data_IF_702912839096
#
_entry.id   IF_702912839096
#
_cell.length_a   1.000
_cell.length_b   1.000
_cell.length_c   1.000
_cell.angle_alpha   90.00
_cell.angle_beta   90.00
_cell.angle_gamma   90.00
#
_symmetry.space_group_name_H-M   'P 1'
#
loop_
_entity.id
_entity.type
_entity.pdbx_description
1 polymer ?
#
# COMPACT_ATOMS: atom_id res chain seq x y z
N UNK A 1 23.35 11.60 -12.67
CA UNK A 1 23.17 13.09 -12.74
C UNK A 1 22.44 12.95 -14.32
N UNK A 2 21.18 13.44 -14.36
CA UNK A 2 20.97 13.30 -15.70
C UNK A 2 21.14 14.11 -16.48
N UNK A 3 22.28 14.25 -17.66
CA UNK A 3 22.58 15.38 -18.68
C UNK A 3 21.42 15.81 -19.14
N UNK A 4 21.11 17.46 -18.70
CA UNK A 4 19.37 17.84 -19.07
C UNK A 4 20.11 18.33 -20.67
N UNK A 5 21.10 18.01 -21.13
CA UNK A 5 21.06 18.41 -22.90
C UNK A 5 21.06 17.10 -23.34
N UNK A 6 20.62 16.20 -23.19
CA UNK A 6 19.97 14.99 -23.66
C UNK A 6 18.30 14.89 -23.42
N UNK A 7 17.82 15.60 -24.83
CA UNK A 7 16.46 15.71 -25.55
C UNK A 7 15.19 14.80 -24.53
N UNK A 8 15.76 13.90 -25.32
CA UNK A 8 15.17 12.50 -24.74
C UNK A 8 14.65 12.06 -23.13
N UNK A 9 15.46 12.51 -22.08
CA UNK A 9 15.71 12.58 -20.66
C UNK A 9 14.94 13.17 -20.22
N UNK A 10 15.10 14.94 -20.50
CA UNK A 10 14.36 15.61 -20.74
C UNK A 10 12.90 15.58 -20.97
N UNK A 11 12.55 15.24 -21.81
CA UNK A 11 11.38 14.97 -22.41
C UNK A 11 10.34 14.03 -21.62
N UNK A 12 11.06 13.15 -21.12
CA UNK A 12 10.33 12.01 -20.67
C UNK A 12 9.68 12.31 -18.87
N UNK A 13 10.94 13.07 -18.49
CA UNK A 13 10.54 13.34 -16.99
C UNK A 13 9.25 14.81 -17.29
N UNK A 14 9.47 15.75 -18.10
CA UNK A 14 8.51 16.49 -18.28
C UNK A 14 7.09 15.76 -18.46
N UNK A 15 6.90 15.10 -19.72
CA UNK A 15 5.54 14.15 -20.07
C UNK A 15 5.10 13.72 -18.73
N UNK A 16 5.74 13.18 -17.84
CA UNK A 16 5.47 12.13 -16.59
C UNK A 16 4.63 13.12 -15.56
N UNK A 17 5.35 14.12 -15.22
CA UNK A 17 5.23 15.48 -14.90
C UNK A 17 3.50 15.96 -15.19
N UNK A 18 3.25 16.36 -16.66
CA UNK A 18 1.98 16.46 -16.90
C UNK A 18 1.09 15.58 -16.62
N UNK A 19 1.08 13.83 -16.78
CA UNK A 19 0.14 12.98 -16.70
C UNK A 19 -0.32 12.71 -15.23
N UNK A 20 1.15 12.69 -13.95
CA UNK A 20 1.16 13.09 -12.68
C UNK A 20 0.04 14.25 -12.35
N UNK A 21 0.07 15.35 -13.22
CA UNK A 21 -1.00 16.27 -12.37
C UNK A 21 -2.17 15.89 -12.97
N UNK A 22 -2.61 15.31 -14.26
CA UNK A 22 -4.14 14.85 -14.76
C UNK A 22 -4.02 13.86 -13.20
N UNK A 23 -3.77 13.31 -13.00
CA UNK A 23 -3.91 12.10 -12.14
C UNK A 23 -3.97 12.40 -10.68
N UNK A 24 -3.39 13.29 -10.13
CA UNK A 24 -3.74 14.14 -8.79
C UNK A 24 -5.09 14.94 -9.37
N UNK A 25 -5.22 15.75 -10.08
CA UNK A 25 -6.79 16.27 -10.09
C UNK A 25 -7.85 15.24 -10.08
N UNK A 26 -7.71 14.28 -10.56
CA UNK A 26 -8.44 12.82 -10.62
C UNK A 26 -8.65 12.51 -9.24
N UNK A 27 -7.89 11.97 -8.46
CA UNK A 27 -7.74 11.57 -7.09
C UNK A 27 -8.31 12.65 -6.36
N UNK A 28 -7.94 13.84 -6.28
CA UNK A 28 -8.41 15.15 -6.01
C UNK A 28 -10.11 15.12 -5.90
N UNK A 29 -10.90 15.16 -7.26
CA UNK A 29 -11.87 15.24 -7.18
C UNK A 29 -12.57 14.01 -6.95
N UNK A 30 -12.13 12.93 -6.66
CA UNK A 30 -12.53 11.45 -6.26
C UNK A 30 -12.54 11.86 -4.83
N UNK A 31 -11.62 12.02 -3.90
CA UNK A 31 -11.69 12.29 -2.73
C UNK A 31 -12.95 13.72 -2.39
N UNK A 32 -12.72 14.70 -3.22
CA UNK A 32 -14.14 15.42 -3.01
C UNK A 32 -15.33 14.85 -2.81
N UNK A 33 -15.71 14.19 -4.13
CA UNK A 33 -16.78 13.95 -4.00
C UNK A 33 -16.89 13.09 -3.01
N UNK A 34 -16.15 11.95 -2.10
CA UNK A 34 -16.49 10.81 -1.23
C UNK A 34 -16.93 12.00 0.30
N UNK A 35 -15.87 13.28 0.16
CA UNK A 35 -16.08 13.83 1.09
C UNK A 35 -17.66 15.11 1.01
N UNK A 36 -18.19 15.13 0.47
CA UNK A 36 -18.96 15.80 -0.13
C UNK A 36 -20.60 14.64 -0.15
N UNK A 37 -20.53 13.56 0.00
CA UNK A 37 -21.37 12.36 -0.23
C UNK A 37 -20.85 11.57 1.04
N UNK A 38 -20.98 12.15 2.34
CA UNK A 38 -20.43 11.54 3.41
C UNK A 38 -21.73 10.48 4.22
N UNK A 39 -21.81 9.42 3.33
CA UNK A 39 -23.10 8.23 3.93
C UNK A 39 -22.51 7.65 4.88
N UNK A 40 -21.24 6.87 5.04
CA UNK A 40 -20.28 5.88 5.87
C UNK A 40 -19.39 6.77 6.47
N UNK A 41 -19.34 7.74 7.15
CA UNK A 41 -18.33 8.29 7.35
C UNK A 41 -16.44 7.52 7.70
N UNK A 42 -16.56 6.93 8.69
CA UNK A 42 -15.80 5.86 8.90
C UNK A 42 -15.13 5.18 7.55
N UNK A 43 -15.51 4.78 6.92
CA UNK A 43 -14.94 3.77 5.57
C UNK A 43 -14.77 4.72 4.62
N UNK A 44 -15.51 5.76 4.59
CA UNK A 44 -15.21 6.57 3.42
C UNK A 44 -13.74 7.58 4.00
N UNK A 45 -13.94 7.49 5.20
CA UNK A 45 -12.39 8.20 5.07
C UNK A 45 -11.32 7.40 4.85
N UNK A 46 -11.11 6.00 5.69
CA UNK A 46 -10.38 5.32 4.95
C UNK A 46 -9.79 5.23 4.01
N UNK A 47 -10.94 5.23 2.85
CA UNK A 47 -10.80 5.18 1.56
C UNK A 47 -10.19 6.38 0.79
N UNK A 48 -11.11 7.53 0.80
CA UNK A 48 -9.99 9.20 0.66
C UNK A 48 -8.73 9.09 1.15
N UNK A 49 -8.26 8.38 2.29
CA UNK A 49 -6.70 8.10 2.38
C UNK A 49 -5.80 7.00 1.54
N UNK A 50 -6.56 6.05 1.05
CA UNK A 50 -6.35 5.16 0.20
C UNK A 50 -5.69 5.88 -1.73
N UNK A 51 -7.16 6.98 -1.81
CA UNK A 51 -6.65 7.66 -3.03
C UNK A 51 -5.50 8.56 -3.00
N UNK A 52 -4.99 8.86 -1.54
CA UNK A 52 -3.71 9.68 -1.64
C UNK A 52 -2.47 9.10 -2.40
N UNK A 53 -2.31 7.81 -1.96
CA UNK A 53 -1.48 6.52 -2.41
C UNK A 53 -0.99 6.58 -3.76
N UNK A 54 -1.44 6.49 -4.81
CA UNK A 54 -0.41 7.31 -6.39
C UNK A 54 -0.12 8.65 -6.33
N UNK A 55 -0.66 9.41 -5.50
CA UNK A 55 -0.20 10.92 -5.48
C UNK A 55 1.24 11.43 -4.86
N UNK A 56 1.22 10.71 -3.59
CA UNK A 56 2.20 10.55 -2.96
C UNK A 56 3.28 9.67 -3.22
N UNK A 57 3.31 8.57 -4.09
CA UNK A 57 4.18 7.55 -4.37
C UNK A 57 4.63 8.18 -5.44
N UNK A 58 3.89 8.58 -6.53
CA UNK A 58 3.48 8.93 -8.08
C UNK A 58 4.67 10.01 -7.68
N UNK A 59 4.45 11.60 -7.48
CA UNK A 59 5.64 12.52 -7.29
C UNK A 59 6.75 12.59 -6.01
N UNK A 60 6.79 11.63 -5.47
CA UNK A 60 7.93 11.22 -4.99
C UNK A 60 8.81 10.65 -5.52
N UNK A 61 8.49 9.70 -6.30
CA UNK A 61 9.40 9.16 -7.48
C UNK A 61 9.73 9.96 -8.42
N UNK A 62 8.71 10.72 -9.36
CA UNK A 62 9.16 11.73 -9.78
C UNK A 62 10.20 12.88 -9.27
N UNK A 63 9.47 13.56 -8.15
CA UNK A 63 11.06 14.41 -7.68
C UNK A 63 12.36 13.32 -7.49
N UNK A 64 12.33 11.80 -7.28
CA UNK A 64 14.00 11.06 -7.36
C UNK A 64 14.54 11.50 -8.44
N UNK A 65 13.54 11.77 -9.90
CA UNK A 65 13.67 12.04 -11.27
C UNK A 65 14.64 13.11 -11.36
N UNK A 66 13.83 14.18 -10.56
CA UNK A 66 13.93 15.50 -10.70
C UNK A 66 15.40 15.96 -10.28
N UNK A 67 15.50 15.69 -9.03
CA UNK A 67 16.73 16.10 -8.07
C UNK A 67 17.81 14.81 -7.69
N UNK A 68 17.69 14.06 -8.30
CA UNK A 68 18.56 13.02 -8.62
C UNK A 68 18.77 12.46 -7.00
N UNK A 69 20.49 12.42 -6.53
CA UNK A 69 21.21 11.56 -5.52
C UNK A 69 20.76 12.23 -3.96
N UNK A 70 19.91 13.37 -3.71
CA UNK A 70 19.34 13.81 -2.68
C UNK A 70 18.42 12.82 -1.66
N UNK A 71 18.50 11.12 -2.72
CA UNK A 71 17.29 10.65 -2.42
C UNK A 71 16.99 9.66 -1.14
N UNK A 72 17.40 10.59 -0.15
CA UNK A 72 17.56 9.62 1.44
C UNK A 72 16.26 9.88 1.93
N UNK A 73 15.47 10.60 1.75
CA UNK A 73 13.93 11.09 2.24
C UNK A 73 13.06 10.60 2.07
N UNK A 74 13.14 10.42 0.36
CA UNK A 74 11.99 9.92 -0.43
C UNK A 74 11.62 8.62 -0.27
N UNK A 75 12.78 7.92 -0.29
CA UNK A 75 12.09 6.42 0.11
C UNK A 75 11.19 5.74 1.18
N UNK A 76 11.69 6.39 2.47
CA UNK A 76 11.33 6.44 3.85
C UNK A 76 9.93 6.66 3.52
N UNK A 77 9.46 8.08 3.23
CA UNK A 77 8.24 8.57 2.00
C UNK A 77 7.30 7.43 1.99
N UNK A 78 7.84 7.00 0.94
CA UNK A 78 7.32 5.72 -0.25
C UNK A 78 6.93 4.65 0.72
N UNK A 79 7.81 4.19 1.74
CA UNK A 79 7.86 3.10 2.51
C UNK A 79 6.61 3.31 3.57
N UNK A 80 6.81 4.31 4.45
CA UNK A 80 5.64 4.87 5.13
C UNK A 80 4.39 5.14 4.42
N UNK A 81 4.19 5.65 3.02
CA UNK A 81 3.03 5.83 2.61
C UNK A 81 2.27 4.10 2.23
N UNK A 82 3.09 3.39 2.08
CA UNK A 82 3.10 1.66 1.74
C UNK A 82 2.13 1.14 2.72
N UNK A 83 3.29 1.43 4.13
CA UNK A 83 2.82 1.15 5.31
C UNK A 83 1.41 1.46 5.71
N UNK A 84 0.65 3.01 5.77
CA UNK A 84 -0.32 3.41 5.67
C UNK A 84 -1.64 3.23 4.76
N UNK A 85 -0.88 2.75 3.88
CA UNK A 85 -1.96 2.31 2.78
C UNK A 85 -2.54 0.75 3.13
N UNK A 86 -1.54 0.05 3.35
CA UNK A 86 -1.75 -1.87 4.00
C UNK A 86 -2.80 -1.18 5.22
N UNK A 87 -2.82 -0.30 6.03
CA UNK A 87 -3.29 -0.66 7.61
C UNK A 87 -4.60 0.29 7.13
N UNK A 88 -4.91 1.42 6.19
CA UNK A 88 -5.94 1.88 5.67
C UNK A 88 -7.21 0.84 5.35
N UNK A 89 -6.26 -0.28 4.73
CA UNK A 89 -7.02 -0.90 3.81
C UNK A 89 -7.58 -2.47 4.45
N UNK A 90 -6.75 -2.55 5.68
CA UNK A 90 -7.63 -3.15 7.12
C UNK A 90 -8.58 -2.53 7.49
N UNK A 91 -8.49 -1.50 8.13
CA UNK A 91 -9.48 -0.19 8.41
C UNK A 91 -10.66 -0.72 7.91
N UNK A 92 -10.39 -0.20 6.58
CA UNK A 92 -11.98 -0.51 5.18
C UNK A 92 -12.26 -1.64 5.81
N UNK A 93 -11.74 -2.41 5.53
CA UNK A 93 -12.68 -4.28 5.56
C UNK A 93 -13.11 -4.59 6.81
N UNK A 94 -12.72 -3.66 7.96
CA UNK A 94 -13.44 -3.99 9.78
C UNK A 94 -14.48 -2.91 9.61
N UNK A 95 -14.29 -1.65 9.07
CA UNK A 95 -15.59 -0.92 9.00
C UNK A 95 -16.46 -1.27 8.27
N UNK A 96 -16.24 -2.26 7.12
CA UNK A 96 -17.36 -2.56 5.97
C UNK A 96 -17.90 -3.80 6.84
N UNK A 97 -17.17 -5.01 7.85
CA UNK A 97 -17.54 -5.51 8.65
C UNK A 97 -18.82 -5.29 9.49
N UNK A 98 -18.21 -3.71 10.00
CA UNK A 98 -19.37 -3.97 10.85
C UNK A 98 -20.00 -2.80 11.15
N UNK A 99 -20.15 -2.88 9.96
CA UNK A 99 -21.62 -1.76 9.11
C UNK A 99 -23.01 -1.94 9.94
N UNK A 100 -23.23 -1.07 10.99
CA UNK A 100 -24.97 -0.65 11.26
C UNK A 100 -25.64 0.35 10.62
N UNK A 101 -26.57 0.09 10.76
CA UNK A 101 -27.76 0.97 10.56
C UNK A 101 -28.72 1.82 11.27
N UNK A 102 -28.85 3.26 11.93
CA UNK A 102 -29.58 3.41 13.08
C UNK A 102 -30.17 4.71 12.24
N UNK A 103 -31.41 4.85 12.53
CA UNK A 103 -31.68 6.67 11.86
C UNK A 103 -31.50 6.76 10.94
N UNK A 104 -31.29 5.79 9.73
CA UNK A 104 -30.95 6.24 8.30
C UNK A 104 -29.65 6.75 8.33
N UNK A 105 -29.06 6.58 9.13
CA UNK A 105 -27.30 6.80 9.21
C UNK A 105 -26.24 5.31 9.63
N UNK A 106 -25.36 5.76 8.68
CA UNK A 106 -24.40 4.20 9.03
C UNK A 106 -23.17 4.74 9.52
N UNK A 107 -23.03 3.91 10.48
CA UNK A 107 -21.91 3.65 11.66
C UNK A 107 -21.26 2.24 12.04
N UNK A 108 -20.48 2.41 12.23
CA UNK A 108 -19.39 1.23 12.83
C UNK A 108 -20.00 0.61 14.39
N UNK A 109 -19.72 -0.57 14.24
CA UNK A 109 -19.90 -0.97 15.60
C UNK A 109 -19.62 -2.64 15.40
N UNK A 110 -18.69 -2.50 16.79
CA UNK A 110 -17.88 -3.72 17.19
C UNK A 110 -18.80 -5.06 17.02
N UNK A 111 -19.63 -4.84 17.92
CA UNK A 111 -20.69 -6.25 17.94
C UNK A 111 -21.08 -6.61 16.44
N UNK A 112 -21.28 -6.17 15.82
CA UNK A 112 -21.55 -6.39 14.40
C UNK A 112 -20.25 -7.10 13.71
N UNK A 113 -19.60 -6.40 13.54
CA UNK A 113 -17.88 -6.66 13.26
C UNK A 113 -18.18 -8.31 13.94
N UNK A 114 -17.79 -8.41 15.43
CA UNK A 114 -17.79 -9.93 15.75
C UNK A 114 -18.71 -10.35 15.49
N UNK A 115 -20.32 -10.03 15.56
CA UNK A 115 -21.27 -11.25 14.71
C UNK A 115 -20.56 -12.06 13.55
N UNK A 116 -20.43 -11.30 12.24
CA UNK A 116 -20.14 -11.37 11.19
C UNK A 116 -18.62 -12.54 11.00
N UNK A 117 -18.24 -12.48 12.22
CA UNK A 117 -16.95 -12.77 12.36
C UNK A 117 -17.18 -14.49 13.17
N UNK A 118 -18.35 -14.26 13.87
CA UNK A 118 -18.67 -15.59 14.51
C UNK A 118 -19.60 -17.06 13.88
N UNK A 119 -20.29 -16.15 12.76
CA UNK A 119 -20.68 -16.84 11.84
C UNK A 119 -20.00 -17.83 10.68
N UNK A 120 -18.64 -17.36 10.47
CA UNK A 120 -17.53 -18.19 9.62
C UNK A 120 -17.31 -19.47 10.55
N UNK A 121 -17.59 -19.63 11.32
CA UNK A 121 -17.27 -20.97 11.90
C UNK A 121 -15.58 -21.12 12.59
N UNK A 122 -14.74 -20.77 11.24
CA UNK A 122 -13.53 -21.01 11.39
C UNK A 122 -12.72 -20.33 10.13
N UNK A 123 -11.65 -19.11 10.86
CA UNK A 123 -10.26 -18.29 9.81
C UNK A 123 -9.35 -19.46 9.15
N UNK A 124 -9.05 -20.49 8.58
CA UNK A 124 -8.14 -20.52 7.43
C UNK A 124 -6.88 -19.97 6.87
N UNK A 125 -6.17 -20.37 7.69
CA UNK A 125 -4.55 -19.26 7.60
C UNK A 125 -4.17 -20.47 6.22
N UNK A 126 -3.76 -19.42 5.28
CA UNK A 126 -3.22 -19.91 3.85
C UNK A 126 -2.07 -20.68 4.50
N UNK A 127 -0.93 -20.64 5.60
CA UNK A 127 0.22 -21.47 5.48
C UNK A 127 -0.43 -22.76 6.55
N UNK A 128 -0.37 -24.26 5.69
CA UNK A 128 -0.73 -25.45 6.03
C UNK A 128 -0.05 -25.34 7.93
N UNK A 129 0.69 -24.87 8.19
CA UNK A 129 1.61 -24.96 9.18
C UNK A 129 0.93 -24.19 10.57
N UNK A 130 -0.09 -22.97 10.25
CA UNK A 130 -1.16 -22.20 11.42
C UNK A 130 -2.21 -22.99 11.40
N UNK A 131 -2.37 -24.06 12.42
CA UNK A 131 -3.92 -24.55 12.51
C UNK A 131 -5.03 -23.45 12.81
N UNK A 132 -6.09 -23.74 11.82
CA UNK A 132 -7.29 -23.22 11.79
C UNK A 132 -7.76 -23.00 13.50
N UNK A 133 -8.14 -21.46 13.61
CA UNK A 133 -8.84 -20.86 14.99
C UNK A 133 -10.27 -21.15 14.68
N UNK A 134 -11.05 -21.97 15.89
CA UNK A 134 -12.77 -21.56 15.52
C UNK A 134 -12.82 -19.82 15.96
N UNK A 135 -13.99 -19.49 15.42
CA UNK A 135 -14.37 -18.14 15.75
C UNK A 135 -15.84 -18.28 16.71
N UNK A 136 -16.27 -19.09 16.84
CA UNK A 136 -17.25 -19.65 18.22
C UNK A 136 -17.81 -18.74 19.31
N UNK A 137 -16.85 -18.01 19.47
CA UNK A 137 -16.54 -17.15 20.22
C UNK A 137 -16.28 -15.72 20.27
N UNK A 138 -17.54 -14.48 20.94
CA UNK A 138 -16.61 -13.20 20.88
C UNK A 138 -15.31 -12.94 21.31
N UNK A 139 -14.56 -13.87 22.51
CA UNK A 139 -13.11 -13.36 23.07
C UNK A 139 -12.28 -14.15 21.56
N UNK A 140 -12.56 -15.24 21.16
CA UNK A 140 -11.82 -15.66 20.04
C UNK A 140 -11.41 -14.78 18.70
N UNK A 141 -12.87 -14.17 18.20
CA UNK A 141 -13.16 -13.20 17.41
C UNK A 141 -12.22 -11.90 17.34
N UNK A 142 -12.45 -11.46 18.99
CA UNK A 142 -11.79 -10.19 19.03
C UNK A 142 -10.11 -10.64 19.23
N UNK A 143 -9.63 -12.12 19.61
CA UNK A 143 -7.76 -12.29 19.68
C UNK A 143 -7.59 -11.98 17.96
N UNK A 144 -8.19 -12.90 17.21
CA UNK A 144 -8.30 -12.93 15.63
C UNK A 144 -7.67 -11.59 15.38
N UNK A 145 -9.04 -10.35 15.06
CA UNK A 145 -8.77 -9.23 15.32
C UNK A 145 -7.89 -8.53 15.53
N UNK A 146 -7.17 -9.00 16.85
CA UNK A 146 -6.12 -8.14 17.41
C UNK A 146 -4.75 -8.85 16.74
N UNK A 147 -4.75 -10.29 16.43
CA UNK A 147 -3.59 -10.54 16.09
C UNK A 147 -3.31 -9.99 14.39
N UNK A 148 -4.60 -9.75 13.53
CA UNK A 148 -4.46 -9.22 12.36
C UNK A 148 -3.95 -7.93 12.40
N UNK A 149 -4.57 -7.12 13.15
CA UNK A 149 -4.31 -5.77 13.94
C UNK A 149 -2.73 -5.31 13.86
N UNK A 150 -2.15 -6.51 14.90
CA UNK A 150 -0.78 -6.80 15.40
C UNK A 150 0.29 -6.71 14.10
N UNK A 151 -0.33 -7.54 13.34
CA UNK A 151 0.63 -7.98 12.23
C UNK A 151 0.74 -7.53 11.24
N UNK A 152 -0.52 -6.21 11.28
CA UNK A 152 -0.07 -5.68 9.90
C UNK A 152 0.43 -3.89 10.44
N UNK A 153 -0.43 -3.29 11.87
CA UNK A 153 0.08 -2.53 12.27
C UNK A 153 1.97 -2.48 12.72
N UNK A 154 2.31 -3.42 13.11
CA UNK A 154 4.04 -3.38 13.30
C UNK A 154 4.43 -2.93 12.01
N UNK A 155 4.65 -2.85 10.76
CA UNK A 155 5.20 -2.60 10.04
C UNK A 155 5.33 -0.87 9.84
N UNK A 156 3.90 -0.27 10.42
CA UNK A 156 3.94 1.39 10.23
C UNK A 156 5.24 1.68 11.68
N UNK A 157 5.09 0.81 12.87
CA UNK A 157 5.95 1.06 13.93
C UNK A 157 7.64 0.75 13.36
N UNK A 158 7.75 -0.28 12.66
CA UNK A 158 9.02 -0.74 12.31
C UNK A 158 9.81 0.33 11.27
N UNK A 159 8.92 0.77 10.46
CA UNK A 159 9.14 2.12 9.64
C UNK A 159 9.59 3.16 10.21
N UNK A 160 8.95 3.80 10.69
CA UNK A 160 9.36 5.03 11.96
C UNK A 160 10.64 4.32 12.64
N UNK A 161 10.66 3.63 13.82
CA UNK A 161 11.85 3.41 14.49
C UNK A 161 13.32 3.16 13.83
N UNK A 162 13.25 2.09 12.22
CA UNK A 162 14.20 2.50 11.27
C UNK A 162 14.61 4.03 10.55
N UNK A 163 13.16 4.82 10.35
CA UNK A 163 13.86 6.04 9.83
C UNK A 163 14.30 7.20 11.40
N UNK A 164 13.93 6.87 12.69
CA UNK A 164 14.77 7.58 13.48
C UNK A 164 15.84 6.66 13.43
N UNK A 165 16.42 5.61 13.48
CA UNK A 165 17.11 4.94 13.74
C UNK A 165 18.55 5.19 12.82
N UNK A 166 18.02 5.65 11.45
CA UNK A 166 18.37 5.84 10.10
C UNK A 166 18.96 6.95 10.24
N UNK A 167 18.28 8.17 10.90
CA UNK A 167 18.57 9.52 10.67
C UNK A 167 19.85 10.12 11.06
N UNK A 168 20.29 9.93 12.53
CA UNK A 168 21.86 9.67 12.85
C UNK A 168 22.49 9.31 12.01
N UNK A 169 22.81 8.22 11.50
CA UNK A 169 23.74 7.71 10.53
C UNK A 169 24.18 8.42 9.60
N UNK A 170 22.56 9.07 9.02
CA UNK A 170 22.67 9.74 7.38
C UNK A 170 23.52 11.15 7.90
N UNK A 171 23.26 11.66 9.00
CA UNK A 171 23.49 13.24 9.20
C UNK A 171 24.87 12.98 9.56
N UNK A 172 25.63 11.97 9.95
CA UNK A 172 27.36 12.50 10.74
C UNK A 172 27.62 11.51 9.56
N UNK A 173 27.55 11.08 8.79
CA UNK A 173 28.01 10.13 7.55
C UNK A 173 29.15 9.35 7.83
N UNK A 174 28.17 8.58 8.78
CA UNK A 174 29.09 7.43 9.17
C UNK A 174 29.38 6.38 8.24
N UNK A 175 30.99 5.88 7.99
CA UNK A 175 31.58 5.06 6.78
C UNK A 175 31.03 3.95 6.79
N UNK A 176 30.49 3.32 7.91
CA UNK A 176 29.52 1.72 7.46
C UNK A 176 28.24 2.03 7.35
N UNK A 177 27.61 3.19 7.22
CA UNK A 177 25.69 3.40 6.56
C UNK A 177 26.37 4.15 5.30
N UNK A 178 26.64 3.23 3.93
CA UNK A 178 26.18 3.48 3.11
C UNK A 178 25.31 2.71 2.17
N UNK A 179 24.12 3.48 1.95
CA UNK A 179 23.08 3.44 1.58
C UNK A 179 23.39 2.71 -0.06
N UNK A 180 22.70 1.80 -0.26
CA UNK A 180 22.51 0.65 -1.51
C UNK A 180 23.45 -0.33 -1.25
N UNK A 181 24.44 -0.38 -0.19
CA UNK A 181 25.63 -1.47 0.47
C UNK A 181 25.01 -3.19 0.55
N UNK A 182 24.80 -3.69 -0.17
CA UNK A 182 24.27 -5.10 0.20
C UNK A 182 25.36 -6.02 1.01
N UNK A 183 25.90 -5.38 1.70
CA UNK A 183 27.01 -5.68 2.51
C UNK A 183 26.50 -6.46 3.93
N UNK A 184 27.04 -7.80 4.10
CA UNK A 184 26.80 -7.93 5.79
C UNK A 184 27.04 -7.09 7.03
N UNK A 185 28.15 -6.50 6.54
CA UNK A 185 28.93 -5.66 7.29
C UNK A 185 28.32 -4.48 7.32
N UNK A 186 27.57 -3.40 6.50
CA UNK A 186 26.63 -2.30 6.62
C UNK A 186 25.65 -2.50 7.20
N UNK A 187 25.10 -1.49 8.00
CA UNK A 187 24.11 -1.05 9.04
C UNK A 187 23.00 -0.74 8.26
N UNK A 188 23.14 -0.44 7.08
CA UNK A 188 21.99 0.18 5.95
C UNK A 188 21.69 -1.35 5.36
N UNK A 189 22.40 -2.47 4.93
CA UNK A 189 21.71 -3.77 4.68
C UNK A 189 20.84 -4.66 5.76
N UNK A 190 21.35 -4.59 7.02
CA UNK A 190 20.61 -4.85 8.22
C UNK A 190 19.00 -4.03 8.68
N UNK A 191 18.91 -2.80 8.55
CA UNK A 191 17.87 -2.22 8.38
C UNK A 191 17.02 -2.42 7.32
N UNK A 192 17.93 -2.67 6.64
CA UNK A 192 16.63 -2.53 4.48
C UNK A 192 16.18 -3.88 4.85
N UNK A 193 16.59 -5.28 5.17
CA UNK A 193 16.21 -6.54 5.57
C UNK A 193 15.64 -6.29 6.44
N UNK A 194 15.42 -5.49 8.01
CA UNK A 194 14.20 -5.66 8.80
C UNK A 194 12.99 -5.13 8.36
N UNK A 195 13.45 -3.92 7.21
CA UNK A 195 12.04 -3.23 6.92
C UNK A 195 10.94 -4.04 5.73
N UNK A 196 12.07 -4.91 5.06
CA UNK A 196 11.46 -5.63 4.18
C UNK A 196 11.05 -6.99 4.62
N UNK A 197 11.42 -7.75 5.67
CA UNK A 197 10.86 -8.67 6.64
C UNK A 197 9.52 -7.93 7.41
N UNK A 198 9.74 -7.34 7.80
CA UNK A 198 8.35 -6.25 8.55
C UNK A 198 7.53 -5.79 7.35
N UNK A 199 7.39 -5.99 6.03
CA UNK A 199 6.45 -5.72 4.97
C UNK A 199 5.74 -7.14 4.46
N UNK A 200 6.84 -7.56 4.29
CA UNK A 200 6.66 -8.95 3.85
C UNK A 200 5.10 -9.90 5.25
N UNK A 201 5.63 -9.83 6.33
CA UNK A 201 4.83 -10.10 7.81
C UNK A 201 3.57 -9.45 7.61
N UNK A 202 2.76 -7.91 7.11
CA UNK A 202 2.15 -7.17 7.15
C UNK A 202 1.32 -7.69 5.76
N UNK A 203 1.77 -7.55 4.74
CA UNK A 203 1.10 -8.22 3.47
C UNK A 203 1.00 -9.78 3.89
N UNK A 204 1.44 -10.64 4.65
CA UNK A 204 1.24 -11.56 4.37
C UNK A 204 -0.48 -12.09 5.29
N UNK A 205 -0.28 -11.31 6.78
CA UNK A 205 -1.39 -10.93 7.59
C UNK A 205 -2.80 -10.08 6.74
N UNK A 206 -2.41 -9.49 5.80
CA UNK A 206 -3.40 -8.50 5.01
C UNK A 206 -4.07 -9.70 4.19
N UNK A 207 -3.03 -10.26 3.53
CA UNK A 207 -3.58 -11.80 2.56
C UNK A 207 -4.85 -12.85 3.28
N UNK A 208 -4.12 -13.44 4.04
CA UNK A 208 -4.80 -14.17 5.15
C UNK A 208 -6.15 -13.21 5.04
N UNK A 209 -6.32 -12.29 5.92
CA UNK A 209 -7.34 -11.54 6.01
C UNK A 209 -8.16 -11.26 4.91
N UNK A 210 -7.63 -10.80 3.81
CA UNK A 210 -8.76 -10.38 2.61
C UNK A 210 -9.17 -11.40 2.05
N UNK A 211 -8.25 -12.44 1.84
CA UNK A 211 -8.95 -13.98 1.47
C UNK A 211 -10.33 -14.41 2.28
N UNK A 212 -10.33 -14.39 3.54
CA UNK A 212 -10.82 -14.73 4.57
C UNK A 212 -11.88 -13.69 4.56
N UNK A 213 -11.91 -12.62 4.49
CA UNK A 213 -12.94 -11.28 4.05
C UNK A 213 -13.80 -11.93 3.09
N UNK A 214 -13.12 -12.23 1.88
CA UNK A 214 -13.47 -12.24 0.52
C UNK A 214 -14.60 -13.87 0.40
N UNK A 215 -14.46 -14.79 1.67
CA UNK A 215 -15.19 -15.72 2.00
C UNK A 215 -16.74 -15.48 2.66
N UNK A 216 -17.04 -13.99 3.19
CA UNK A 216 -17.81 -13.33 4.01
C UNK A 216 -18.98 -13.16 2.49
N UNK A 217 -20.45 -13.60 2.97
CA UNK A 217 -21.29 -13.37 2.29
C UNK A 217 -21.58 -12.26 1.61
N UNK A 218 -21.31 -11.46 2.90
CA UNK A 218 -21.72 -9.79 3.18
C UNK A 218 -20.81 -9.17 2.43
N UNK A 219 -19.56 -9.17 2.28
CA UNK A 219 -18.87 -8.63 1.58
C UNK A 219 -18.05 -8.93 0.35
N UNK A 220 -18.83 -10.17 -0.26
CA UNK A 220 -18.68 -10.93 -1.69
C UNK A 220 -18.97 -9.51 -2.92
N UNK A 221 -20.27 -8.57 -2.73
CA UNK A 221 -20.70 -7.94 -3.39
C UNK A 221 -20.22 -6.65 -3.28
N UNK A 222 -19.05 -6.23 -2.80
CA UNK A 222 -18.74 -5.34 -2.43
C UNK A 222 -17.20 -5.93 -3.20
N UNK A 223 -17.02 -6.68 -3.93
CA UNK A 223 -15.45 -7.29 -4.50
C UNK A 223 -14.57 -6.69 -3.84
N UNK A 224 -14.45 -7.16 -2.93
CA UNK A 224 -13.13 -6.87 -1.83
C UNK A 224 -11.86 -7.79 -2.81
N UNK A 225 -11.85 -8.74 -3.04
CA UNK A 225 -10.77 -9.43 -3.60
C UNK A 225 -10.43 -8.22 -4.83
N UNK A 226 -10.90 -7.60 -6.11
CA UNK A 226 -10.49 -6.63 -6.54
C UNK A 226 -9.74 -5.63 -5.71
N UNK A 227 -10.76 -5.03 -4.71
CA UNK A 227 -9.78 -3.97 -4.22
C UNK A 227 -8.52 -4.31 -3.28
N UNK A 228 -8.20 -5.75 -2.86
CA UNK A 228 -7.37 -6.15 -2.67
C UNK A 228 -5.57 -6.45 -3.45
N UNK A 229 -6.59 -6.62 -4.34
CA UNK A 229 -5.67 -7.22 -5.61
C UNK A 229 -4.89 -6.25 -6.00
N UNK A 230 -5.73 -4.94 -5.80
CA UNK A 230 -4.89 -3.18 -6.32
C UNK A 230 -3.88 -2.87 -5.23
N UNK A 231 -4.65 -3.20 -4.13
CA UNK A 231 -2.94 -3.15 -3.13
C UNK A 231 -1.87 -3.59 -2.85
N UNK A 232 -2.28 -4.64 -3.45
CA UNK A 232 -1.04 -5.97 -3.69
C UNK A 232 -0.08 -5.42 -5.10
N UNK A 233 -1.17 -5.31 -6.06
CA UNK A 233 -0.13 -4.59 -7.20
C UNK A 233 0.58 -3.30 -6.86
N UNK A 234 -0.16 -2.43 -5.80
CA UNK A 234 1.00 -1.42 -5.45
C UNK A 234 2.25 -1.81 -4.58
N UNK A 235 2.09 -2.95 -3.55
CA UNK A 235 3.33 -3.54 -3.12
C UNK A 235 4.22 -3.94 -3.76
N UNK A 236 3.94 -4.92 -5.02
CA UNK A 236 4.58 -5.17 -6.00
C UNK A 236 5.63 -3.83 -7.02
N UNK A 237 4.98 -3.05 -7.12
CA UNK A 237 5.41 -1.96 -7.86
C UNK A 237 6.33 -1.03 -6.89
N UNK A 238 6.35 -1.15 -5.15
CA UNK A 238 7.05 -0.35 -4.80
C UNK A 238 8.36 -0.81 -4.07
N UNK A 239 7.70 -2.79 -3.94
CA UNK A 239 9.10 -3.35 -2.80
C UNK A 239 9.94 -4.73 -3.88
N UNK A 240 8.50 -5.20 -4.65
CA UNK A 240 9.65 -6.06 -5.03
C UNK A 240 10.29 -5.50 -6.83
N UNK A 241 9.45 -4.64 -7.03
CA UNK A 241 9.96 -4.00 -8.82
C UNK A 241 11.58 -3.83 -8.39
N UNK A 242 12.08 -3.21 -7.38
CA UNK A 242 13.41 -2.27 -7.48
C UNK A 242 13.91 -3.64 -7.54
N UNK A 243 14.17 -4.68 -6.31
CA UNK A 243 14.81 -5.67 -5.96
C UNK A 243 15.04 -6.75 -7.92
N UNK A 244 13.99 -6.97 -9.02
CA UNK A 244 13.57 -7.58 -9.86
C UNK A 244 14.93 -6.60 -10.78
N UNK A 245 14.62 -5.12 -10.94
CA UNK A 245 15.75 -4.25 -11.61
C UNK A 245 16.57 -4.83 -10.93
N UNK A 246 17.27 -4.54 -10.48
CA UNK A 246 18.68 -4.80 -9.47
C UNK A 246 19.12 -5.87 -9.92
N UNK A 247 18.40 -7.24 -9.70
CA UNK A 247 18.73 -8.09 -10.37
C UNK A 247 19.21 -8.74 -12.16
N UNK A 248 18.21 -7.90 -13.01
CA UNK A 248 18.26 -7.97 -13.90
C UNK A 248 19.24 -6.68 -14.45
N UNK A 249 19.94 -5.50 -13.60
CA UNK A 249 20.86 -5.37 -13.80
C UNK A 249 22.39 -6.10 -13.72
N UNK A 250 22.43 -6.86 -12.06
CA UNK A 250 22.88 -7.39 -12.72
C UNK A 250 24.13 -8.34 -13.55
N UNK A 251 22.54 -8.90 -14.30
CA UNK A 251 22.94 -10.05 -14.69
C UNK A 251 23.36 -9.11 -16.71
N UNK A 252 23.16 -7.79 -16.48
CA UNK A 252 23.09 -7.43 -17.84
C UNK A 252 22.36 -7.15 -18.73
N UNK A 253 21.31 -7.86 -18.53
CA UNK A 253 19.94 -7.50 -18.80
C UNK A 253 19.90 -5.60 -18.86
N UNK A 254 19.96 -4.87 -18.48
CA UNK A 254 19.50 -3.51 -18.54
C UNK A 254 20.73 -2.60 -19.28
N UNK A 255 20.87 -2.29 -20.11
CA UNK A 255 21.73 -1.54 -21.22
C UNK A 255 22.50 -0.46 -19.99
N UNK A 256 23.91 -0.92 -19.89
CA UNK A 256 24.75 0.16 -19.11
C UNK A 256 25.33 0.78 -20.27
N UNK A 257 25.12 2.14 -20.00
CA UNK A 257 26.33 3.35 -21.26
C UNK A 257 27.06 3.78 -20.05
N UNK A 258 28.63 3.78 -20.75
CA UNK A 258 29.58 4.26 -20.08
C UNK A 258 29.43 5.92 -19.32
N UNK A 259 27.88 6.18 -19.46
CA UNK A 259 28.08 7.65 -18.65
C UNK A 259 27.44 7.41 -17.36
N UNK A 260 26.91 6.41 -17.16
CA UNK A 260 25.74 6.35 -15.79
C UNK A 260 26.54 4.81 -14.52
N UNK A 261 26.37 5.13 -13.68
CA UNK A 261 26.86 3.86 -12.80
C UNK A 261 25.42 2.91 -12.81
N UNK A 262 25.46 1.78 -12.69
CA UNK A 262 24.74 0.63 -12.62
C UNK A 262 23.32 1.33 -11.50
N UNK A 263 23.85 1.82 -9.93
CA UNK A 263 23.33 2.16 -9.01
C UNK A 263 21.97 3.46 -9.74
N UNK A 264 22.73 4.48 -10.66
CA UNK A 264 21.84 5.25 -11.16
C UNK A 264 20.68 4.98 -12.20
N UNK A 265 21.20 4.15 -13.09
CA UNK A 265 20.65 3.70 -13.85
C UNK A 265 19.02 2.67 -13.28
N UNK A 266 19.50 1.91 -12.39
CA UNK A 266 18.33 1.52 -11.60
C UNK A 266 17.38 2.28 -11.01
N UNK A 267 18.10 2.93 -10.36
CA UNK A 267 17.28 4.54 -9.34
C UNK A 267 16.20 5.16 -10.29
N UNK A 268 17.18 5.50 -11.75
CA UNK A 268 15.90 6.16 -12.78
C UNK A 268 14.82 5.22 -12.99
N UNK A 269 15.25 4.05 -13.56
CA UNK A 269 15.04 3.37 -14.28
C UNK A 269 13.30 2.95 -13.19
N UNK A 270 13.54 2.22 -12.28
CA UNK A 270 12.71 2.00 -10.74
C UNK A 270 11.57 3.48 -10.80
N UNK A 271 11.81 4.99 -10.60
CA UNK A 271 11.37 5.89 -10.33
C UNK A 271 10.63 5.84 -11.64
N UNK A 272 11.29 6.19 -13.27
CA UNK A 272 10.37 6.29 -14.27
C UNK A 272 8.95 5.25 -14.32
N UNK A 273 9.18 4.17 -13.84
CA UNK A 273 8.35 3.27 -14.21
C UNK A 273 7.43 3.68 -12.49
N UNK A 274 7.74 3.86 -11.75
CA UNK A 274 6.85 4.46 -10.76
C UNK A 274 5.95 5.19 -10.94
N UNK A 275 6.37 6.37 -11.51
CA UNK A 275 5.18 7.01 -12.01
C UNK A 275 4.51 7.60 -13.25
N UNK A 276 4.87 6.49 -14.13
CA UNK A 276 3.69 5.67 -14.93
C UNK A 276 3.07 4.37 -14.10
N UNK A 277 3.02 3.86 -13.14
CA UNK A 277 2.37 2.98 -12.76
C UNK A 277 1.38 3.26 -11.87
N UNK A 278 1.63 4.53 -10.72
CA UNK A 278 1.25 5.32 -9.90
C UNK A 278 0.05 5.99 -10.46
N UNK A 279 0.32 6.28 -12.16
CA UNK A 279 -1.09 7.29 -13.11
C UNK A 279 -1.65 5.77 -13.06
N UNK A 280 -1.73 4.80 -13.71
CA UNK A 280 -2.34 3.80 -13.88
C UNK A 280 -3.43 3.12 -12.05
N UNK A 281 -2.61 2.95 -11.41
CA UNK A 281 -3.12 2.72 -9.99
C UNK A 281 -4.48 3.80 -9.77
N UNK A 282 -4.03 5.29 -9.90
CA UNK A 282 -5.17 6.49 -9.61
C UNK A 282 -6.28 6.13 -10.43
N UNK A 283 -5.94 5.75 -11.67
CA UNK A 283 -7.34 4.78 -12.52
C UNK A 283 -8.36 4.36 -12.13
N UNK A 284 -7.02 2.62 -11.49
CA UNK A 284 -7.41 1.73 -11.34
C UNK A 284 -8.46 1.60 -9.76
N UNK A 285 -7.73 2.54 -9.19
CA UNK A 285 -8.75 2.51 -7.94
C UNK A 285 -9.90 3.42 -7.97
N UNK A 286 -9.99 4.10 -9.11
CA UNK A 286 -11.57 4.91 -9.11
C UNK A 286 -13.06 3.72 -9.50
N UNK A 287 -12.18 2.83 -10.36
CA UNK A 287 -13.24 1.95 -10.83
C UNK A 287 -13.44 0.49 -9.94
N UNK A 288 -12.39 0.38 -8.92
CA UNK A 288 -12.74 -0.48 -7.99
C UNK A 288 -12.84 0.14 -6.78
N UNK A 289 -13.03 1.20 -6.46
CA UNK A 289 -13.77 1.78 -5.27
C UNK A 289 -14.52 2.72 -5.70
N UNK A 290 -15.78 2.01 -6.06
CA UNK A 290 -17.29 3.10 -6.47
C UNK A 290 -17.93 4.07 -5.12
N UNK A 291 -17.67 4.67 -5.68
CA UNK A 291 -18.88 5.79 -4.22
C UNK A 291 -20.24 5.06 -4.05
N UNK A 292 -21.13 4.24 -5.05
CA UNK A 292 -22.09 3.42 -4.68
C UNK A 292 -21.75 2.22 -3.71
N UNK A 293 -20.62 1.77 -3.06
CA UNK A 293 -20.43 1.25 -2.36
C UNK A 293 -20.95 1.31 -1.24
N UNK A 294 -20.98 2.90 -0.90
CA UNK A 294 -21.45 3.48 0.48
C UNK A 294 -22.97 3.78 0.87
N UNK A 295 -23.47 3.61 -0.46
CA UNK A 295 -25.20 3.98 -0.32
C UNK A 295 -25.75 3.10 -0.13
N UNK A 296 -25.75 1.43 0.07
CA UNK A 296 -26.39 0.48 0.26
C UNK A 296 -25.72 -0.28 1.68
N UNK A 297 -26.04 -0.86 2.60
CA UNK A 297 -25.62 -2.03 3.55
C UNK A 297 -25.09 -2.87 2.73
N UNK A 298 -24.30 -3.95 3.19
CA UNK A 298 -23.79 -5.16 1.73
C UNK A 298 -24.82 -6.22 2.15
N UNK A 299 -25.44 -6.74 3.55
CA UNK A 299 -26.74 -7.44 3.88
C UNK A 299 -27.95 -7.08 2.86
N UNK A 300 -28.18 -5.84 2.79
CA UNK A 300 -29.34 -5.53 1.74
C UNK A 300 -29.71 -5.65 0.46
N UNK A 301 -28.33 -5.81 -0.34
CA UNK A 301 -27.97 -6.04 -1.88
C UNK A 301 -28.49 -7.13 -2.61
N UNK A 302 -27.92 -8.50 -1.63
CA UNK A 302 -29.03 -9.70 -1.80
C UNK A 302 -30.65 -9.76 -2.30
N UNK A 303 -30.80 -8.78 -1.83
CA UNK A 303 -32.56 -8.29 -2.12
C UNK A 303 -32.84 -8.09 -3.52
N UNK A 304 -31.92 -6.76 -3.78
CA UNK A 304 -31.88 -6.53 -5.49
C UNK A 304 -31.94 -7.55 -6.97
N UNK A 305 -31.00 -8.09 -6.43
CA UNK A 305 -30.09 -8.86 -7.28
C UNK A 305 -31.14 -10.60 -7.77
N UNK A 306 -32.37 -10.68 -6.53
CA UNK A 306 -33.27 -12.02 -7.04
C UNK A 306 -34.68 -11.22 -7.85
#
# INVERSE_FOLDING_TARGET
MVNRDNLEESSAIGVTAVVLIISTFICLHHIFSYARNMKYKSAQIACMLLFTTPVIVGWSAWACLYVGETMKNYEALIALDKAFCIAMFLILIEMLLGWTESNGTYFFTKEAEIRVLMDMKEAKWLLPCIKPSPLSSSKQAISYLRKIRIGIFQVIFVIIAITIISTPFLIFDYDDFKIGENSTDSIWFWLSSIRSLSSVVAVFFLVNYAFFAAKIPELNELRIKSKFNLIQLSMVFTEIQPSIISFCADRGWIANTDNYSQVEIIGWTNSLLLCSEMIIMGFLQILVFPLSDYKTPPSSRKFIAN
#
